data_IF_469615610299
#
_entry.id   IF_469615610299
#
_cell.length_a   1.000
_cell.length_b   1.000
_cell.length_c   1.000
_cell.angle_alpha   90.00
_cell.angle_beta   90.00
_cell.angle_gamma   90.00
#
_symmetry.space_group_name_H-M   'P 1'
#
loop_
_entity.id
_entity.type
_entity.pdbx_description
1 polymer ?
#
# COMPACT_ATOMS: atom_id res chain seq x y z
N UNK A 1 19.26 -4.79 3.96
CA UNK A 1 18.95 -5.76 5.30
C UNK A 1 17.15 -6.04 4.39
N UNK A 2 16.86 -7.34 3.65
CA UNK A 2 15.43 -7.45 3.47
C UNK A 2 14.80 -7.83 4.94
N UNK A 3 13.29 -7.03 4.70
CA UNK A 3 12.71 -7.98 5.95
C UNK A 3 11.32 -7.97 5.58
N UNK A 4 10.94 -9.30 4.80
CA UNK A 4 9.73 -9.49 4.32
C UNK A 4 9.03 -10.26 5.24
N UNK A 5 8.12 -10.97 5.50
CA UNK A 5 6.75 -11.90 6.14
C UNK A 5 6.45 -12.17 5.60
N UNK A 6 6.45 -13.71 5.68
CA UNK A 6 5.42 -14.54 5.16
C UNK A 6 3.89 -14.08 5.95
N UNK A 7 2.53 -13.77 5.63
CA UNK A 7 1.85 -13.77 6.23
C UNK A 7 0.14 -14.68 6.00
N UNK A 8 0.33 -15.43 4.82
CA UNK A 8 -0.09 -16.35 4.14
C UNK A 8 0.34 -17.03 3.38
N UNK A 9 0.24 -18.15 2.84
CA UNK A 9 1.08 -18.72 1.45
C UNK A 9 1.27 -17.86 0.01
N UNK A 10 0.52 -17.08 -0.13
CA UNK A 10 0.63 -15.79 -1.48
C UNK A 10 0.57 -14.36 -1.09
N UNK A 11 0.29 -14.04 0.36
CA UNK A 11 0.43 -12.93 1.04
C UNK A 11 1.55 -12.76 1.76
N UNK A 12 2.10 -11.44 1.47
CA UNK A 12 4.03 -11.50 2.03
C UNK A 12 3.88 -9.85 2.60
N UNK A 13 4.18 -9.75 3.75
CA UNK A 13 4.37 -8.14 4.21
C UNK A 13 5.73 -7.98 3.75
N UNK A 14 5.70 -6.55 3.15
CA UNK A 14 6.81 -5.78 2.35
C UNK A 14 7.09 -4.34 3.07
N UNK A 15 6.23 -3.85 4.07
CA UNK A 15 6.36 -2.68 4.68
C UNK A 15 7.20 -2.90 5.39
N UNK A 16 7.61 -1.18 6.38
CA UNK A 16 8.79 -1.14 6.79
C UNK A 16 8.79 -1.13 8.24
N UNK A 17 9.73 -1.31 9.52
CA UNK A 17 9.57 -0.92 10.49
C UNK A 17 10.66 0.11 10.61
N UNK A 18 9.91 1.74 11.44
CA UNK A 18 10.57 2.79 11.48
C UNK A 18 11.35 2.81 13.16
N UNK A 19 12.59 2.53 13.71
CA UNK A 19 12.42 2.88 15.23
C UNK A 19 13.47 4.23 15.33
N UNK A 20 13.37 5.23 14.09
CA UNK A 20 14.53 6.13 14.07
C UNK A 20 13.84 7.28 14.54
N UNK A 21 12.23 7.71 14.32
CA UNK A 21 11.40 8.82 14.92
C UNK A 21 10.86 9.05 16.13
N UNK A 22 11.55 9.97 16.43
CA UNK A 22 10.88 9.96 17.92
C UNK A 22 9.25 10.71 17.91
N UNK A 23 9.14 11.36 17.11
CA UNK A 23 7.50 11.66 16.72
C UNK A 23 7.11 11.59 14.90
N UNK A 24 5.66 11.15 14.96
CA UNK A 24 5.16 10.90 13.63
C UNK A 24 4.71 12.09 13.22
N UNK A 25 4.83 12.76 12.61
CA UNK A 25 4.14 13.81 11.90
C UNK A 25 4.65 15.11 12.84
N UNK A 26 5.75 15.00 13.36
CA UNK A 26 6.34 15.88 14.50
C UNK A 26 5.15 16.38 15.29
N UNK A 27 4.18 15.63 15.63
CA UNK A 27 3.06 15.53 16.85
C UNK A 27 3.08 14.58 17.60
N UNK A 28 2.68 13.43 17.37
CA UNK A 28 2.58 12.23 18.01
C UNK A 28 3.96 11.62 18.85
N UNK A 29 4.23 11.58 19.64
CA UNK A 29 5.02 10.56 20.82
C UNK A 29 5.40 8.97 20.03
N UNK A 30 5.89 8.53 19.42
CA UNK A 30 6.15 6.89 19.37
C UNK A 30 7.23 6.35 19.71
N UNK A 31 7.10 6.18 21.39
CA UNK A 31 8.51 5.87 21.61
C UNK A 31 8.85 4.34 21.20
N UNK A 32 7.52 3.23 20.49
CA UNK A 32 7.93 2.33 19.92
C UNK A 32 7.96 2.17 18.45
N UNK A 33 8.14 3.25 17.89
CA UNK A 33 8.49 3.62 16.67
C UNK A 33 7.05 3.34 15.98
N UNK A 34 7.20 3.08 14.84
CA UNK A 34 6.33 2.75 13.45
C UNK A 34 6.15 2.28 12.56
N UNK A 35 5.42 1.25 11.77
CA UNK A 35 5.29 0.12 11.21
C UNK A 35 4.60 0.83 9.84
N UNK A 36 4.88 1.21 8.58
CA UNK A 36 4.05 1.82 7.47
C UNK A 36 4.31 0.14 6.81
N UNK A 37 3.15 -0.17 6.65
CA UNK A 37 2.02 -1.52 6.45
C UNK A 37 2.13 -1.45 4.64
N UNK A 38 2.59 -2.41 4.54
CA UNK A 38 2.35 -2.94 2.88
C UNK A 38 2.88 -4.25 2.92
N UNK A 39 2.14 -4.54 1.45
CA UNK A 39 1.86 -6.29 1.57
C UNK A 39 1.83 -6.54 0.15
N UNK A 40 2.56 -7.72 -0.45
CA UNK A 40 2.57 -7.93 -1.88
C UNK A 40 1.37 -9.84 -2.15
N UNK A 41 0.45 -9.51 -3.07
CA UNK A 41 -0.77 -10.54 -3.20
C UNK A 41 0.13 -11.33 -4.66
N UNK A 42 0.85 -12.61 -4.36
CA UNK A 42 1.54 -13.26 -5.77
C UNK A 42 -0.16 -13.95 -6.03
N UNK A 43 -0.48 -13.87 -7.21
CA UNK A 43 -1.07 -14.65 -7.75
C UNK A 43 -0.92 -14.88 -9.25
N UNK A 44 -2.03 -15.27 -10.23
CA UNK A 44 -1.64 -14.96 -11.60
C UNK A 44 -1.52 -13.57 -12.12
N UNK A 45 -1.89 -12.39 -11.21
CA UNK A 45 -1.76 -11.23 -11.96
C UNK A 45 -1.00 -10.94 -10.02
N UNK A 46 0.16 -9.92 -10.29
CA UNK A 46 0.46 -9.74 -8.23
C UNK A 46 -0.09 -8.34 -8.38
N UNK A 47 -0.28 -8.21 -7.18
CA UNK A 47 -0.79 -6.87 -6.37
C UNK A 47 0.16 -6.34 -5.32
N UNK A 48 0.27 -4.53 -5.29
CA UNK A 48 1.03 -4.55 -4.00
C UNK A 48 0.21 -3.55 -3.23
N UNK A 49 -0.32 -3.49 -2.10
CA UNK A 49 -1.19 -2.86 -1.35
C UNK A 49 -0.77 -1.69 -0.33
N UNK A 50 -0.94 -0.63 -0.70
CA UNK A 50 -0.15 0.33 -0.33
C UNK A 50 1.25 0.98 -0.83
N UNK A 51 1.64 2.00 -0.43
CA UNK A 51 3.60 2.32 0.23
C UNK A 51 3.48 2.29 1.53
N UNK A 52 4.55 3.35 1.35
CA UNK A 52 5.24 3.65 2.89
C UNK A 52 5.76 5.26 2.70
N UNK A 53 6.30 5.17 3.81
CA UNK A 53 6.92 6.73 4.14
C UNK A 53 7.95 6.98 3.15
N UNK A 54 8.54 7.76 2.67
CA UNK A 54 9.52 8.27 1.20
C UNK A 54 10.85 7.84 2.45
N UNK A 55 11.38 8.48 3.09
CA UNK A 55 12.23 7.90 4.12
C UNK A 55 13.21 6.44 3.99
N UNK A 56 11.71 5.54 3.82
CA UNK A 56 11.82 4.18 4.00
C UNK A 56 11.90 3.91 2.80
N UNK A 57 12.05 4.42 2.01
CA UNK A 57 11.77 3.60 0.01
C UNK A 57 12.81 2.61 -0.06
N UNK A 58 13.68 2.75 0.51
CA UNK A 58 15.32 2.07 -0.08
C UNK A 58 14.71 0.81 0.12
N UNK A 59 14.48 0.93 1.80
CA UNK A 59 14.25 -0.69 2.41
C UNK A 59 12.64 -1.09 1.66
N UNK A 60 12.07 -0.76 2.02
CA UNK A 60 11.08 -1.05 0.65
C UNK A 60 11.29 -1.41 -0.37
N UNK A 61 11.59 -0.68 -1.35
CA UNK A 61 12.25 -1.40 -2.88
C UNK A 61 12.60 -2.92 -2.64
N UNK A 62 13.41 -2.74 -1.88
CA UNK A 62 14.27 -4.28 -1.70
C UNK A 62 13.15 -5.13 -1.42
N UNK A 63 12.42 -4.79 -0.40
CA UNK A 63 11.47 -5.74 -0.16
C UNK A 63 10.51 -6.80 -1.30
N UNK A 64 9.91 -4.95 -1.84
CA UNK A 64 8.69 -5.21 -2.85
C UNK A 64 9.75 -6.34 -3.97
N UNK A 65 10.97 -6.09 -4.32
CA UNK A 65 11.69 -6.79 -5.41
C UNK A 65 11.98 -8.33 -4.84
N UNK A 66 12.16 -8.42 -3.34
CA UNK A 66 12.15 -9.53 -3.09
C UNK A 66 11.08 -10.87 -2.95
N UNK A 67 9.89 -9.79 -2.59
CA UNK A 67 8.47 -10.87 -2.60
C UNK A 67 8.04 -11.02 -4.12
N UNK A 68 8.37 -10.34 -5.02
CA UNK A 68 8.15 -10.43 -6.16
C UNK A 68 9.09 -11.40 -6.97
N UNK A 69 9.95 -12.06 -6.56
CA UNK A 69 10.64 -12.77 -6.85
C UNK A 69 11.04 -12.90 -8.63
N UNK A 70 11.15 -11.72 -8.99
CA UNK A 70 11.22 -11.76 -10.12
C UNK A 70 10.12 -11.52 -11.56
N UNK A 71 9.12 -11.61 -10.99
CA UNK A 71 7.68 -11.31 -11.49
C UNK A 71 7.72 -9.80 -11.54
N UNK A 72 6.76 -9.16 -12.33
CA UNK A 72 6.19 -7.96 -12.16
C UNK A 72 5.24 -7.35 -11.21
N UNK A 73 4.78 -5.98 -11.30
CA UNK A 73 3.52 -5.72 -10.80
C UNK A 73 2.24 -5.68 -11.66
N UNK A 74 1.20 -6.11 -11.84
CA UNK A 74 0.31 -6.14 -12.41
C UNK A 74 -0.84 -4.99 -11.63
N UNK A 75 -1.08 -4.63 -10.48
CA UNK A 75 -1.54 -3.89 -9.88
C UNK A 75 -1.38 -2.71 -8.36
N UNK A 76 -1.06 -1.62 -8.48
CA UNK A 76 -0.75 -1.02 -7.22
C UNK A 76 -2.23 -0.29 -6.39
N UNK A 77 -2.29 -1.29 -5.24
CA UNK A 77 -3.71 -0.70 -4.69
C UNK A 77 -3.37 0.54 -3.83
N UNK A 78 -4.00 1.70 -3.75
CA UNK A 78 -3.54 2.35 -2.89
C UNK A 78 -5.35 3.03 -1.84
N UNK A 79 -5.51 2.54 -0.33
CA UNK A 79 -5.98 2.46 0.14
C UNK A 79 -6.31 3.65 0.90
N UNK A 80 -4.53 4.25 0.91
CA UNK A 80 -4.88 5.95 1.74
C UNK A 80 -3.51 6.76 1.22
N UNK A 81 -3.70 8.27 1.35
CA UNK A 81 -2.86 9.08 0.41
C UNK A 81 -2.21 9.64 1.28
N UNK A 82 -2.47 9.42 2.85
CA UNK A 82 -1.18 9.90 3.52
C UNK A 82 0.35 9.93 3.48
N UNK A 83 1.34 10.42 3.82
CA UNK A 83 2.77 9.87 3.24
C UNK A 83 3.37 8.61 3.88
N UNK A 84 3.20 8.31 5.12
CA UNK A 84 3.34 6.99 5.24
C UNK A 84 2.71 5.55 4.74
N UNK A 85 1.50 6.01 3.45
CA UNK A 85 1.01 4.96 2.91
C UNK A 85 1.49 5.22 1.31
N UNK A 86 1.65 6.71 1.23
CA UNK A 86 2.03 7.08 -0.28
C UNK A 86 3.37 7.73 -0.49
N UNK A 87 3.95 8.35 0.48
CA UNK A 87 4.83 8.60 0.24
C UNK A 87 6.59 7.90 -0.92
N UNK A 88 6.41 6.70 -0.56
CA UNK A 88 7.20 5.98 -1.89
C UNK A 88 6.50 5.67 -3.36
N UNK A 89 5.26 5.85 -3.40
CA UNK A 89 4.30 5.76 -4.54
C UNK A 89 4.67 5.97 -5.87
N UNK A 90 5.24 7.22 -5.93
CA UNK A 90 6.39 8.05 -7.71
C UNK A 90 7.10 6.51 -7.77
N UNK A 91 7.83 6.58 -6.64
CA UNK A 91 8.89 5.52 -6.91
C UNK A 91 8.91 4.15 -7.34
N UNK A 92 7.61 3.75 -6.87
CA UNK A 92 7.29 2.75 -6.89
C UNK A 92 6.41 2.16 -9.00
N UNK A 93 6.01 3.69 -9.02
CA UNK A 93 4.89 3.98 -10.42
C UNK A 93 6.43 3.98 -11.32
N UNK A 94 7.48 4.58 -10.53
CA UNK A 94 8.68 4.74 -11.75
C UNK A 94 9.21 3.65 -12.21
N UNK A 95 9.42 2.51 -11.06
CA UNK A 95 9.60 0.88 -10.96
C UNK A 95 9.04 0.33 -11.78
N UNK A 96 7.72 -0.07 -11.75
CA UNK A 96 6.73 -0.59 -12.21
C UNK A 96 5.56 0.12 -13.34
N UNK A 97 6.25 0.49 -14.13
CA UNK A 97 5.08 1.82 -15.40
C UNK A 97 3.90 0.87 -15.62
N UNK A 98 4.18 0.02 -16.25
CA UNK A 98 2.72 -0.79 -16.90
C UNK A 98 2.35 -1.47 -15.27
N UNK A 99 1.99 -1.28 -14.55
CA UNK A 99 1.02 -1.26 -12.94
C UNK A 99 -0.13 -0.69 -13.01
N UNK A 100 -1.18 -1.10 -13.08
CA UNK A 100 -2.07 -0.13 -12.72
C UNK A 100 -2.52 0.67 -11.32
N UNK A 101 -2.58 1.63 -11.33
CA UNK A 101 -2.94 2.05 -10.23
C UNK A 101 -4.38 1.98 -9.81
N UNK A 102 -4.62 1.36 -8.66
CA UNK A 102 -6.24 1.00 -8.37
C UNK A 102 -6.45 1.49 -6.88
N UNK A 103 -7.47 2.91 -7.10
CA UNK A 103 -7.97 3.55 -6.34
C UNK A 103 -9.48 4.40 -6.14
N UNK A 104 -9.79 5.12 -5.31
CA UNK A 104 -10.71 5.72 -5.06
C UNK A 104 -10.75 7.12 -6.28
N UNK A 105 -11.93 7.34 -7.10
CA UNK A 105 -11.93 8.83 -7.73
C UNK A 105 -11.21 9.81 -6.54
N UNK A 106 -11.36 9.87 -5.46
CA UNK A 106 -10.71 10.85 -4.54
C UNK A 106 -9.73 10.77 -4.33
N UNK A 107 -8.48 9.33 -4.23
CA UNK A 107 -7.34 9.02 -4.06
C UNK A 107 -6.49 9.83 -5.13
N UNK A 108 -7.15 9.32 -6.65
CA UNK A 108 -6.71 9.83 -7.57
C UNK A 108 -6.78 11.26 -8.13
N UNK A 109 -7.46 11.85 -7.63
CA UNK A 109 -7.49 13.74 -7.64
C UNK A 109 -6.36 13.61 -6.94
N UNK A 110 -6.38 13.34 -5.31
CA UNK A 110 -5.17 13.90 -4.67
C UNK A 110 -3.95 13.11 -5.11
N UNK A 111 -3.60 12.28 -5.61
CA UNK A 111 -2.02 11.87 -6.65
C UNK A 111 -1.59 13.05 -7.42
N UNK A 112 -2.93 13.92 -8.44
CA UNK A 112 -2.63 15.08 -8.91
C UNK A 112 -1.87 16.11 -8.44
N UNK A 113 -2.44 16.25 -7.10
CA UNK A 113 -2.27 17.52 -5.96
C UNK A 113 -0.62 17.14 -5.85
N UNK A 114 -0.37 15.84 -5.15
CA UNK A 114 0.92 15.67 -4.67
C UNK A 114 0.83 15.29 -5.30
N UNK A 115 1.67 14.81 -6.79
CA UNK A 115 2.81 14.43 -7.87
C UNK A 115 2.32 15.13 -9.12
N UNK A 116 1.28 16.10 -9.26
CA UNK A 116 1.02 16.23 -10.79
C UNK A 116 0.69 14.90 -11.92
N UNK A 117 1.34 15.53 -12.99
CA UNK A 117 1.56 14.51 -14.20
C UNK A 117 2.40 13.69 -14.15
N UNK A 118 3.11 13.41 -12.84
CA UNK A 118 4.65 12.62 -13.08
C UNK A 118 3.72 10.54 -12.98
N UNK A 119 2.36 10.29 -12.17
CA UNK A 119 2.02 8.95 -12.26
C UNK A 119 1.47 8.62 -13.67
N UNK A 120 2.48 8.42 -14.47
CA UNK A 120 1.98 7.95 -15.82
C UNK A 120 1.39 6.48 -15.30
N UNK A 121 1.35 5.65 -14.67
CA UNK A 121 0.43 4.39 -14.44
C UNK A 121 -1.08 4.30 -14.84
N UNK A 122 -1.74 3.92 -15.38
CA UNK A 122 -3.07 3.58 -15.70
C UNK A 122 -3.85 3.69 -14.27
N UNK A 123 -5.00 4.31 -14.28
CA UNK A 123 -5.62 4.43 -12.88
C UNK A 123 -6.98 3.84 -13.46
N UNK A 124 -7.20 2.76 -12.47
CA UNK A 124 -8.21 2.23 -11.86
C UNK A 124 -9.01 2.92 -11.02
N UNK A 125 -10.47 3.12 -11.23
CA UNK A 125 -11.19 4.38 -10.53
C UNK A 125 -12.23 3.00 -9.79
N UNK A 126 -12.13 2.81 -8.27
CA UNK A 126 -12.82 2.41 -7.90
C UNK A 126 -14.05 2.48 -7.01
N UNK A 127 -14.88 2.24 -6.90
CA UNK A 127 -15.96 2.54 -5.80
C UNK A 127 -16.80 1.23 -4.95
N UNK A 128 -17.69 1.72 -4.24
CA UNK A 128 -18.09 0.84 -3.28
C UNK A 128 -18.73 -0.68 -3.81
N UNK A 129 -18.05 -1.71 -3.00
CA UNK A 129 -18.15 -3.03 -3.94
C UNK A 129 -17.57 -3.30 -5.42
N UNK A 130 -16.63 -2.61 -5.75
CA UNK A 130 -16.41 -2.78 -6.87
C UNK A 130 -15.01 -4.24 -6.85
N UNK A 131 -14.64 -4.91 -7.71
CA UNK A 131 -13.58 -5.72 -7.45
C UNK A 131 -13.07 -5.99 -8.41
N UNK A 132 -11.43 -6.81 -8.28
CA UNK A 132 -10.41 -6.96 -9.43
C UNK A 132 -9.88 -8.22 -8.53
N UNK A 133 -9.97 -9.38 -9.79
CA UNK A 133 -9.64 -10.38 -9.84
C UNK A 133 -8.08 -10.53 -10.23
N UNK A 134 -7.09 -11.59 -8.85
CA UNK A 134 -5.94 -11.50 -9.05
C UNK A 134 -5.34 -13.05 -10.04
N UNK A 135 -6.89 -13.85 -10.29
CA UNK A 135 -7.26 -15.41 -10.61
C UNK A 135 -7.73 -15.66 -9.48
N UNK A 136 -6.93 -16.80 -8.59
CA UNK A 136 -7.81 -17.31 -7.29
C UNK A 136 -8.37 -16.48 -6.18
N UNK A 137 -7.27 -14.86 -6.53
CA UNK A 137 -7.53 -14.19 -5.17
C UNK A 137 -8.34 -12.93 -5.85
N UNK A 138 -9.18 -12.59 -4.79
CA UNK A 138 -10.22 -11.26 -5.68
C UNK A 138 -10.53 -10.55 -4.82
N UNK A 139 -9.64 -8.64 -5.08
CA UNK A 139 -10.00 -7.92 -4.08
C UNK A 139 -11.30 -7.01 -4.01
N UNK A 140 -11.71 -7.06 -2.97
CA UNK A 140 -13.12 -5.95 -2.99
C UNK A 140 -12.70 -4.67 -2.55
N UNK A 141 -13.35 -3.50 -2.55
CA UNK A 141 -12.91 -2.30 -2.74
C UNK A 141 -14.14 -1.66 -1.31
N UNK A 142 -14.37 -1.44 -0.47
CA UNK A 142 -15.00 -0.62 0.36
C UNK A 142 -14.58 0.89 0.72
N UNK A 143 -15.45 1.99 0.70
CA UNK A 143 -15.10 3.24 1.11
C UNK A 143 -15.26 3.57 2.45
N UNK A 144 -14.13 4.29 2.84
CA UNK A 144 -14.35 4.51 4.31
C UNK A 144 -13.93 6.28 4.79
N UNK A 145 -15.16 6.89 3.61
CA UNK A 145 -14.50 8.69 3.96
C UNK A 145 -14.34 8.69 4.92
N UNK A 146 -14.09 10.34 5.33
CA UNK A 146 -13.45 10.61 6.88
C UNK A 146 -12.84 9.96 7.90
N UNK A 147 -12.55 8.93 7.57
CA UNK A 147 -11.70 7.26 8.24
C UNK A 147 -10.67 7.61 8.14
N UNK A 148 -9.34 8.21 8.56
CA UNK A 148 -9.58 9.57 8.63
C UNK A 148 -9.64 10.83 8.21
N UNK A 149 -9.17 10.37 6.43
CA UNK A 149 -9.30 11.35 5.24
C UNK A 149 -9.98 10.75 4.41
N UNK A 150 -10.64 11.79 3.63
CA UNK A 150 -11.69 11.54 2.76
C UNK A 150 -11.77 11.11 1.70
N UNK A 151 -10.71 10.07 1.65
CA UNK A 151 -10.22 9.06 0.19
C UNK A 151 -10.25 7.97 0.53
N UNK A 152 -10.01 7.45 2.09
CA UNK A 152 -9.95 6.25 2.54
C UNK A 152 -10.77 5.03 1.93
N UNK A 153 -10.14 4.01 1.71
CA UNK A 153 -11.06 2.89 1.53
C UNK A 153 -10.17 1.86 2.09
N UNK A 154 -11.13 0.77 2.28
CA UNK A 154 -10.39 -0.80 2.68
C UNK A 154 -10.46 -1.86 1.67
N UNK A 155 -9.31 -2.66 1.24
CA UNK A 155 -9.44 -3.80 0.54
C UNK A 155 -9.56 -4.98 1.22
N UNK A 156 -10.59 -6.03 0.92
CA UNK A 156 -10.99 -7.29 1.59
C UNK A 156 -10.58 -8.27 0.31
N UNK A 157 -9.83 -9.21 0.31
CA UNK A 157 -9.06 -10.13 -0.46
C UNK A 157 -10.26 -11.36 0.28
N UNK A 158 -10.65 -12.05 -0.79
CA UNK A 158 -12.27 -13.31 -0.17
C UNK A 158 -11.37 -14.29 -0.14
N UNK A 159 -10.45 -15.25 -0.89
CA UNK A 159 -9.81 -16.50 -0.68
C UNK A 159 -9.22 -16.42 0.52
N UNK A 160 -8.36 -15.95 1.22
CA UNK A 160 -7.81 -16.37 2.16
C UNK A 160 -8.24 -15.58 3.50
N UNK A 161 -9.12 -14.50 3.13
CA UNK A 161 -10.21 -13.36 4.12
C UNK A 161 -9.22 -12.72 4.95
N UNK A 162 -8.60 -11.80 4.18
CA UNK A 162 -7.67 -10.74 4.69
C UNK A 162 -8.07 -9.52 4.75
N UNK A 163 -8.45 -8.50 5.31
CA UNK A 163 -9.01 -7.17 5.29
C UNK A 163 -7.52 -6.49 5.24
N UNK A 164 -6.97 -5.58 4.05
CA UNK A 164 -6.01 -4.62 4.17
C UNK A 164 -7.04 -3.25 4.54
N UNK A 165 -6.73 -2.67 6.03
CA UNK A 165 -7.75 -1.72 6.71
C UNK A 165 -6.70 -0.26 6.60
N UNK A 166 -5.46 -0.16 5.82
CA UNK A 166 -5.23 0.86 6.17
C UNK A 166 -4.99 1.78 7.48
N UNK A 167 -4.83 2.79 7.92
CA UNK A 167 -4.65 3.00 9.65
C UNK A 167 -6.08 2.38 10.15
N UNK A 168 -7.12 1.70 10.15
CA UNK A 168 -8.42 1.54 10.46
C UNK A 168 -7.80 0.36 11.84
N UNK A 169 -8.51 0.13 12.63
CA UNK A 169 -7.92 -0.46 13.78
C UNK A 169 -6.71 -0.81 14.12
N UNK A 170 -5.42 0.66 13.57
CA UNK A 170 -4.05 0.40 13.85
C UNK A 170 -3.67 1.14 15.34
N UNK A 171 -2.41 0.73 15.22
CA UNK A 171 -1.90 1.50 16.82
C UNK A 171 -0.17 1.83 16.46
N UNK A 172 0.20 2.70 16.49
CA UNK A 172 1.83 2.93 16.56
C UNK A 172 2.52 2.11 17.70
N UNK A 173 3.50 1.47 16.22
CA UNK A 173 4.28 0.80 16.80
C UNK A 173 5.26 -0.51 15.71
N UNK A 174 6.37 -0.29 16.12
CA UNK A 174 7.58 -0.96 14.62
C UNK A 174 6.91 -2.47 15.13
N UNK A 175 6.56 -3.54 14.19
CA UNK A 175 7.09 -4.80 14.21
C UNK A 175 8.38 -5.42 14.38
N UNK A 176 8.24 -6.40 15.31
CA UNK A 176 9.88 -7.36 15.73
C UNK A 176 10.41 -8.04 14.80
#
# INVERSE_FOLDING_TARGET
MQVTRQITNDITYVGVSDRRLSLFENIFPIPRGVSYNSYIINDEKTALIDAVDYDSSRVFVENVKAALNGKTLDYIVVNHMEPDHAGSLRLICDLYPDAALVATKKAVDMMAQFFGDELKNEKIVVKEGDTVSLGKHELSFYTAPMVHWPEVMVTYESFEKVLFSADAFGAFGALN
#
